data_IF_864174491300
#
_entry.id   IF_864174491300
#
_cell.length_a   1.000
_cell.length_b   1.000
_cell.length_c   1.000
_cell.angle_alpha   90.00
_cell.angle_beta   90.00
_cell.angle_gamma   90.00
#
_symmetry.space_group_name_H-M   'P 1'
#
loop_
_entity.id
_entity.type
_entity.pdbx_description
1 polymer ?
#
# COMPACT_ATOMS: atom_id res chain seq x y z
N UNK A 1 8.93 17.63 3.83
CA UNK A 1 8.41 16.50 3.61
C UNK A 1 7.16 15.51 4.28
N UNK A 2 6.84 15.57 5.27
CA UNK A 2 5.71 15.04 6.05
C UNK A 2 4.36 15.24 5.14
N UNK A 3 4.24 16.81 5.00
CA UNK A 3 2.86 17.07 4.37
C UNK A 3 2.67 16.36 3.06
N UNK A 4 3.72 16.49 2.32
CA UNK A 4 3.76 15.26 0.72
C UNK A 4 3.70 13.52 1.16
N UNK A 5 4.42 12.93 2.02
CA UNK A 5 4.22 11.73 2.55
C UNK A 5 3.11 11.47 2.81
N UNK A 6 2.22 12.19 3.57
CA UNK A 6 0.80 11.96 4.01
C UNK A 6 -0.36 12.54 3.20
N UNK A 7 0.40 13.32 1.87
CA UNK A 7 -0.62 13.41 0.69
C UNK A 7 -1.14 12.02 -0.10
N UNK A 8 0.28 11.52 0.15
CA UNK A 8 0.15 10.04 -1.30
C UNK A 8 0.13 9.06 -0.30
N UNK A 9 0.04 8.60 0.76
CA UNK A 9 -0.64 8.18 1.66
C UNK A 9 -2.31 8.06 1.44
N UNK A 10 -2.96 9.12 1.55
CA UNK A 10 -4.23 9.58 1.96
C UNK A 10 -4.90 9.18 -0.05
N UNK A 11 -4.14 9.77 -0.95
CA UNK A 11 -4.28 9.51 -2.46
C UNK A 11 -4.00 7.80 -2.52
N UNK A 12 -3.26 7.06 -2.25
CA UNK A 12 -2.93 5.70 -2.40
C UNK A 12 -4.44 4.73 -1.62
N UNK A 13 -5.18 5.14 -0.70
CA UNK A 13 -6.39 4.73 0.24
C UNK A 13 -7.55 5.19 -0.64
N UNK A 14 -7.34 6.27 -0.85
CA UNK A 14 -8.52 6.76 -1.47
C UNK A 14 -8.74 5.81 -2.89
N UNK A 15 -7.27 5.56 -3.98
CA UNK A 15 -7.60 4.93 -4.87
C UNK A 15 -8.63 3.40 -4.68
N UNK A 16 -7.75 2.80 -3.20
CA UNK A 16 -8.27 1.36 -3.18
C UNK A 16 -9.51 1.26 -2.59
N UNK A 17 -10.19 2.33 -2.20
CA UNK A 17 -11.36 2.08 -1.35
C UNK A 17 -12.10 2.77 -2.75
N UNK A 18 -12.00 3.24 -4.16
CA UNK A 18 -12.58 3.46 -5.09
C UNK A 18 -12.77 2.62 -6.25
N UNK A 19 -11.55 1.63 -6.02
CA UNK A 19 -11.15 0.79 -7.16
C UNK A 19 -12.30 -0.55 -7.33
N UNK A 20 -12.37 -0.94 -6.50
CA UNK A 20 -13.61 -2.19 -6.63
C UNK A 20 -14.98 -1.77 -7.27
N UNK A 21 -14.94 -0.24 -6.92
CA UNK A 21 -16.64 0.28 -7.68
C UNK A 21 -15.95 0.32 -9.09
N UNK A 22 -15.16 1.35 -9.21
CA UNK A 22 -14.61 1.63 -10.38
C UNK A 22 -14.50 0.39 -11.28
N UNK A 23 -13.88 -0.18 -11.05
CA UNK A 23 -13.77 -1.53 -12.25
C UNK A 23 -14.59 -2.13 -13.03
N UNK A 24 -15.68 -2.34 -12.58
CA UNK A 24 -16.90 -3.31 -12.97
C UNK A 24 -17.49 -2.00 -14.00
N UNK A 25 -17.42 -0.96 -13.89
CA UNK A 25 -17.72 0.11 -15.14
C UNK A 25 -16.65 0.51 -16.45
N UNK A 26 -15.59 0.15 -16.22
CA UNK A 26 -14.56 0.33 -16.59
C UNK A 26 -14.29 -0.85 -18.12
N UNK A 27 -14.81 -1.67 -17.72
CA UNK A 27 -14.90 -3.17 -18.04
C UNK A 27 -16.08 -3.66 -19.33
N UNK A 28 -16.56 -2.84 -19.25
CA UNK A 28 -18.30 -2.70 -19.66
C UNK A 28 -17.74 -4.33 -21.01
N UNK A 29 -17.91 -5.43 -20.48
CA UNK A 29 -18.28 -6.53 -21.14
C UNK A 29 -19.24 -7.25 -21.53
N UNK A 30 -19.65 -7.83 -22.59
CA UNK A 30 -21.32 -8.63 -23.23
C UNK A 30 -21.20 -9.98 -22.27
N UNK A 31 -21.45 -10.23 -21.24
CA UNK A 31 -21.38 -11.08 -19.99
C UNK A 31 -21.79 -10.92 -18.44
N UNK A 32 -22.85 -11.02 -18.17
CA UNK A 32 -22.52 -9.60 -16.95
C UNK A 32 -21.97 -10.63 -15.69
N UNK A 33 -22.21 -12.14 -15.38
CA UNK A 33 -21.04 -12.61 -14.27
C UNK A 33 -19.50 -12.80 -14.80
N UNK A 34 -19.45 -13.39 -15.81
CA UNK A 34 -17.96 -13.30 -15.92
C UNK A 34 -17.48 -11.78 -16.13
N UNK A 35 -18.30 -10.64 -16.92
CA UNK A 35 -16.99 -9.44 -16.33
C UNK A 35 -17.19 -9.04 -14.98
N UNK A 36 -18.28 -9.49 -14.28
CA UNK A 36 -17.82 -8.88 -12.69
C UNK A 36 -16.99 -9.70 -12.12
N UNK A 37 -16.92 -10.77 -12.32
CA UNK A 37 -15.91 -11.89 -11.48
C UNK A 37 -14.38 -11.57 -12.54
N UNK A 38 -14.33 -11.10 -13.27
CA UNK A 38 -13.18 -10.33 -14.10
C UNK A 38 -12.98 -9.03 -13.38
N UNK A 39 -13.65 -8.45 -12.97
CA UNK A 39 -13.53 -6.91 -13.01
C UNK A 39 -13.46 -7.29 -11.32
N UNK A 40 -13.78 -8.10 -10.53
CA UNK A 40 -13.49 -8.21 -8.99
C UNK A 40 -12.20 -8.83 -8.52
N UNK A 41 -11.51 -9.64 -9.88
CA UNK A 41 -10.15 -10.07 -9.69
C UNK A 41 -9.25 -9.12 -9.62
N UNK A 42 -9.53 -8.35 -11.08
CA UNK A 42 -8.65 -7.29 -11.46
C UNK A 42 -8.78 -6.47 -10.21
N UNK A 43 -9.66 -5.69 -9.49
CA UNK A 43 -9.89 -4.81 -8.67
C UNK A 43 -9.23 -5.45 -7.49
N UNK A 44 -8.69 -7.06 -6.87
CA UNK A 44 -8.39 -7.49 -5.76
C UNK A 44 -7.06 -7.39 -6.31
N UNK A 45 -6.01 -7.99 -7.18
CA UNK A 45 -5.07 -7.43 -7.74
C UNK A 45 -4.26 -5.99 -7.53
N UNK A 46 -5.19 -5.22 -8.22
CA UNK A 46 -4.81 -4.04 -8.05
C UNK A 46 -4.72 -3.21 -7.00
N UNK A 47 -5.60 -3.64 -5.94
CA UNK A 47 -5.60 -3.64 -4.28
C UNK A 47 -4.37 -4.11 -3.34
N UNK A 48 -4.10 -5.20 -4.07
CA UNK A 48 -3.08 -5.72 -3.00
C UNK A 48 -1.82 -5.11 -3.70
N UNK A 49 -1.69 -4.90 -5.06
CA UNK A 49 -0.22 -3.92 -5.22
C UNK A 49 -0.19 -2.67 -4.79
N UNK A 50 -1.45 -2.15 -5.08
CA UNK A 50 -1.79 -0.52 -4.00
C UNK A 50 -1.20 -1.02 -2.03
N UNK A 51 -1.73 -1.91 -1.70
CA UNK A 51 -1.10 -2.18 -0.25
C UNK A 51 0.76 -2.28 -0.13
N UNK A 52 1.02 -3.22 -1.02
CA UNK A 52 2.19 -3.70 -1.07
C UNK A 52 3.44 -2.26 -1.51
N UNK A 53 3.05 -1.37 -2.14
CA UNK A 53 3.65 0.03 -2.70
C UNK A 53 3.31 0.69 -1.20
N UNK A 54 2.27 0.73 -0.14
CA UNK A 54 2.03 1.44 0.62
C UNK A 54 2.90 0.65 2.20
N UNK A 55 3.03 -0.54 1.75
CA UNK A 55 3.94 -1.10 2.67
C UNK A 55 5.28 -0.47 2.80
N UNK A 56 6.28 -0.55 1.26
CA UNK A 56 7.05 -0.58 1.13
C UNK A 56 7.58 0.95 1.45
N UNK A 57 6.63 2.30 0.80
CA UNK A 57 7.26 3.40 0.68
C UNK A 57 7.85 4.20 2.13
N UNK A 58 6.95 3.55 3.65
CA UNK A 58 8.11 3.92 4.54
C UNK A 58 9.32 3.50 4.68
N UNK A 59 9.51 2.73 4.01
CA UNK A 59 10.94 1.46 4.80
C UNK A 59 12.17 2.38 3.34
N UNK A 60 11.42 2.44 1.93
CA UNK A 60 12.49 3.34 1.36
C UNK A 60 12.60 4.86 1.46
N UNK A 61 11.59 5.59 1.91
CA UNK A 61 12.03 6.97 2.79
C UNK A 61 13.04 6.95 3.68
N UNK A 62 12.71 5.47 5.00
CA UNK A 62 13.61 5.89 5.84
C UNK A 62 15.20 5.68 5.07
N UNK A 63 15.57 4.37 4.24
CA UNK A 63 16.62 4.44 3.72
C UNK A 63 17.37 5.12 2.93
N UNK A 64 16.10 6.12 2.08
CA UNK A 64 16.79 7.56 1.30
C UNK A 64 17.35 8.34 2.13
N UNK A 65 16.53 8.47 3.49
CA UNK A 65 16.64 9.62 4.60
C UNK A 65 18.10 8.75 5.25
N UNK A 66 18.67 7.98 5.85
CA UNK A 66 19.81 7.53 6.33
C UNK A 66 21.06 7.63 5.17
N UNK A 67 20.83 7.35 4.36
CA UNK A 67 22.00 7.27 2.94
C UNK A 67 22.53 8.94 2.54
N UNK A 68 21.12 9.84 2.92
CA UNK A 68 21.13 11.17 2.93
C UNK A 68 22.15 11.93 4.06
N UNK A 69 21.81 11.00 5.01
CA UNK A 69 22.50 11.64 6.49
C UNK A 69 24.30 10.77 6.71
N UNK A 70 24.49 10.33 5.69
CA UNK A 70 25.38 9.83 5.33
C UNK A 70 25.76 8.21 6.63
N UNK A 71 24.53 7.57 6.82
CA UNK A 71 24.89 6.10 7.37
C UNK A 71 25.18 5.01 6.57
N UNK A 72 26.30 4.37 7.44
CA UNK A 72 27.23 3.32 6.81
C UNK A 72 26.24 1.87 7.09
N UNK A 73 25.26 1.43 5.98
CA UNK A 73 25.05 0.54 6.11
C UNK A 73 26.30 -1.02 6.07
N UNK A 74 27.19 -0.78 6.02
CA UNK A 74 28.29 -1.99 6.07
C UNK A 74 29.16 -1.94 7.45
N UNK A 75 28.34 -0.69 8.41
CA UNK A 75 29.53 -0.77 9.74
C UNK A 75 28.85 -2.28 10.78
N UNK A 76 30.37 -2.19 11.19
CA UNK A 76 30.20 -3.33 12.29
C UNK A 76 29.45 -3.18 13.40
N UNK A 77 29.42 -1.90 14.08
CA UNK A 77 28.96 -1.14 15.09
C UNK A 77 28.39 -0.03 14.78
N UNK A 78 27.40 0.48 15.60
CA UNK A 78 26.28 1.45 15.81
C UNK A 78 27.77 2.89 15.74
N UNK A 79 28.79 2.72 16.68
CA UNK A 79 29.40 3.50 16.13
C UNK A 79 30.34 3.81 14.69
N UNK A 80 30.56 2.42 14.05
CA UNK A 80 30.92 2.60 12.66
C UNK A 80 29.73 3.56 11.54
N UNK A 81 28.72 2.97 11.77
CA UNK A 81 27.68 3.09 11.42
C UNK A 81 27.31 4.36 11.07
N UNK A 82 27.30 5.17 12.29
CA UNK A 82 26.91 6.79 12.63
C UNK A 82 28.51 7.42 12.64
N UNK A 83 29.52 7.02 11.99
CA UNK A 83 30.60 8.01 11.91
C UNK A 83 30.25 9.18 10.92
N UNK A 84 29.83 9.14 9.90
CA UNK A 84 29.67 10.61 9.33
C UNK A 84 28.55 10.99 9.77
N UNK A 85 28.00 10.82 10.81
CA UNK A 85 26.39 11.39 10.74
C UNK A 85 26.72 12.61 11.77
N UNK A 86 26.05 13.85 11.37
CA UNK A 86 26.47 14.96 12.43
C UNK A 86 25.57 14.43 14.26
N UNK A 87 26.24 14.70 15.25
CA UNK A 87 25.71 14.65 16.38
C UNK A 87 24.31 14.99 16.74
N UNK A 88 23.90 16.11 16.23
CA UNK A 88 22.40 16.22 16.25
C UNK A 88 21.00 15.05 15.42
N UNK A 89 21.92 14.49 14.27
CA UNK A 89 21.23 13.50 14.13
C UNK A 89 20.82 12.18 13.89
N UNK A 90 22.24 11.94 14.67
CA UNK A 90 22.27 10.46 15.51
C UNK A 90 21.12 9.76 16.04
N UNK A 91 20.64 10.31 17.29
CA UNK A 91 18.93 9.98 18.05
C UNK A 91 18.13 9.96 16.47
N UNK A 92 17.87 10.42 15.60
CA UNK A 92 16.87 10.23 14.30
C UNK A 92 17.54 8.87 13.74
N UNK A 93 18.62 8.85 12.91
CA UNK A 93 19.14 8.02 12.62
C UNK A 93 19.11 6.49 12.85
N UNK A 94 19.02 6.54 14.45
CA UNK A 94 19.41 5.09 14.91
C UNK A 94 17.70 4.70 15.10
N UNK A 95 16.82 5.78 15.01
CA UNK A 95 15.21 5.18 15.20
C UNK A 95 14.90 4.79 13.57
N UNK A 96 15.46 5.66 12.80
CA UNK A 96 15.03 5.07 11.54
C UNK A 96 15.40 3.77 11.17
N UNK A 97 16.55 3.61 11.40
CA UNK A 97 17.18 2.01 11.31
C UNK A 97 16.51 0.93 12.30
N UNK A 98 16.22 1.18 13.77
CA UNK A 98 15.11 0.56 13.90
C UNK A 98 14.33 -0.03 13.26
N UNK A 99 13.73 0.90 12.66
CA UNK A 99 12.41 1.05 11.87
C UNK A 99 12.37 -0.05 10.79
N UNK A 100 13.57 0.12 9.87
CA UNK A 100 13.33 -0.61 9.06
C UNK A 100 13.69 -1.97 9.64
N UNK A 101 14.54 -2.42 10.19
CA UNK A 101 15.16 -3.73 11.16
C UNK A 101 13.93 -4.65 11.42
N UNK A 102 12.82 -3.55 11.30
CA UNK A 102 11.75 -4.32 12.59
C UNK A 102 10.76 -5.51 11.87
N UNK A 103 9.70 -5.22 12.05
CA UNK A 103 8.87 -6.14 10.68
C UNK A 103 8.91 -5.51 9.00
N UNK A 104 9.36 -6.25 8.59
CA UNK A 104 9.83 -5.87 6.79
C UNK A 104 8.37 -5.61 6.50
N UNK A 105 8.54 -5.06 5.49
CA UNK A 105 7.49 -4.38 4.52
C UNK A 105 7.13 -5.52 3.63
N UNK A 106 7.82 -7.06 3.72
CA UNK A 106 6.87 -7.81 3.04
C UNK A 106 5.70 -8.21 3.76
N UNK A 107 6.19 -8.55 5.29
CA UNK A 107 5.05 -9.26 6.11
C UNK A 107 3.91 -8.01 6.48
N UNK A 108 4.18 -6.85 6.38
CA UNK A 108 3.23 -5.63 6.56
C UNK A 108 1.97 -5.67 5.08
N UNK A 109 2.63 -6.03 3.94
CA UNK A 109 2.35 -6.17 2.96
C UNK A 109 1.16 -7.53 2.77
N UNK A 110 1.54 -8.59 3.12
CA UNK A 110 0.92 -9.62 3.46
C UNK A 110 -0.19 -9.49 4.43
N UNK A 111 0.45 -8.90 5.30
CA UNK A 111 -1.44 -8.59 6.62
C UNK A 111 -2.13 -7.75 5.94
N UNK A 112 -1.78 -6.04 5.37
CA UNK A 112 -2.49 -5.47 4.90
C UNK A 112 -3.73 -6.25 3.17
N UNK A 113 -2.79 -7.25 2.86
CA UNK A 113 -3.52 -8.00 1.62
C UNK A 113 -4.41 -9.15 1.69
N UNK A 114 -4.57 -9.78 3.34
CA UNK A 114 -5.36 -10.47 4.00
C UNK A 114 -6.66 -9.54 4.67
N UNK A 115 -6.11 -8.53 5.16
CA UNK A 115 -7.29 -7.64 5.85
C UNK A 115 -8.02 -7.28 4.60
N UNK A 116 -7.84 -7.75 3.46
CA UNK A 116 -8.19 -6.49 2.18
C UNK A 116 -9.61 -7.61 1.61
N UNK A 117 -9.74 -8.91 2.17
CA UNK A 117 -10.07 -10.10 1.65
C UNK A 117 -11.61 -9.73 2.05
N UNK A 118 -12.27 -9.07 3.43
CA UNK A 118 -13.53 -8.85 3.63
C UNK A 118 -14.05 -7.65 3.29
N UNK A 119 -13.10 -6.78 2.44
CA UNK A 119 -13.69 -5.72 2.15
C UNK A 119 -13.79 -6.16 0.52
N UNK A 120 -13.19 -6.66 -0.06
CA UNK A 120 -13.46 -6.90 -1.70
C UNK A 120 -14.79 -7.84 -1.63
N UNK A 121 -15.00 -8.58 -0.56
CA UNK A 121 -16.50 -9.58 -0.80
C UNK A 121 -17.58 -8.93 -0.77
N UNK A 122 -17.55 -7.72 0.41
CA UNK A 122 -18.50 -6.59 0.50
C UNK A 122 -18.53 -5.84 -0.94
N UNK A 123 -17.83 -5.30 -1.11
CA UNK A 123 -17.85 -4.51 -2.64
C UNK A 123 -18.44 -5.33 -3.36
N UNK A 124 -17.69 -6.85 -3.87
CA UNK A 124 -18.51 -6.92 -4.91
C UNK A 124 -19.83 -7.55 -5.04
N UNK A 125 -20.22 -8.04 -3.58
CA UNK A 125 -21.88 -8.34 -2.97
C UNK A 125 -22.65 -7.01 -3.41
N UNK A 126 -22.12 -6.12 -3.07
CA UNK A 126 -22.70 -4.69 -3.03
C UNK A 126 -23.15 -4.02 -4.98
N UNK A 127 -22.09 -4.32 -5.36
CA UNK A 127 -22.14 -3.99 -6.79
C UNK A 127 -22.67 -4.86 -7.39
N UNK A 128 -23.25 -6.86 -7.22
CA UNK A 128 -24.06 -7.10 -7.59
C UNK A 128 -25.20 -6.95 -7.44
N UNK A 129 -25.36 -6.57 -6.23
CA UNK A 129 -26.97 -6.58 -5.71
C UNK A 129 -27.83 -5.01 -6.45
N UNK A 130 -26.31 -4.04 -6.19
CA UNK A 130 -26.96 -2.89 -7.40
C UNK A 130 -27.53 -3.00 -8.88
N UNK A 131 -26.63 -3.85 -9.34
CA UNK A 131 -26.44 -4.15 -10.91
C UNK A 131 -27.50 -5.33 -11.01
N UNK A 132 -27.91 -5.75 -10.14
CA UNK A 132 -29.04 -6.94 -10.05
C UNK A 132 -30.63 -5.62 -10.37
N UNK A 133 -30.36 -5.20 -9.53
CA UNK A 133 -31.88 -4.04 -9.02
C UNK A 133 -32.31 -2.85 -10.44
N UNK A 134 -31.22 -3.03 -10.92
CA UNK A 134 -31.26 -1.75 -12.12
C UNK A 134 -31.84 -3.03 -13.13
N UNK A 135 -31.44 -3.73 -13.18
CA UNK A 135 -31.91 -4.94 -14.49
C UNK A 135 -33.75 -5.55 -13.90
N UNK A 136 -34.49 -5.38 -12.78
CA UNK A 136 -35.67 -5.50 -12.71
C UNK A 136 -36.97 -4.11 -12.40
N UNK A 137 -35.74 -2.95 -12.71
CA UNK A 137 -36.68 -1.58 -13.34
C UNK A 137 -36.79 -1.18 -14.13
N UNK A 138 -35.95 -1.90 -15.37
CA UNK A 138 -36.30 -1.73 -16.64
C UNK A 138 -37.35 -2.68 -17.33
#
# INVERSE_FOLDING_TARGET
MQYISSAIYFSILVMMVITPFAMPFLLRRKGYVTSLLLSSFLSFMTCVLLVTLLAYLPDLYAEMRLDYLGFDFNGWSDEDRLRNIAPEFRDEAIKLYRSIMGIGWILKAIAGAVLLIPYQIVASGLVFMVSQSKKHGS
#
